data_IF_864903976143
#
_entry.id   IF_864903976143
#
_cell.length_a   1.000
_cell.length_b   1.000
_cell.length_c   1.000
_cell.angle_alpha   90.00
_cell.angle_beta   90.00
_cell.angle_gamma   90.00
#
_symmetry.space_group_name_H-M   'P 1'
#
loop_
_entity.id
_entity.type
_entity.pdbx_description
1 polymer ?
#
# COMPACT_ATOMS: atom_id res chain seq x y z
N UNK A 1 -21.05 -26.01 49.76
CA UNK A 1 -19.59 -26.15 48.70
C UNK A 1 -18.50 -25.19 49.43
N UNK A 2 -17.31 -26.23 49.23
CA UNK A 2 -16.19 -26.19 49.65
C UNK A 2 -15.25 -25.48 49.19
N UNK A 3 -14.49 -25.09 49.89
CA UNK A 3 -13.44 -23.60 49.70
C UNK A 3 -12.52 -24.51 48.63
N UNK A 4 -12.37 -25.60 48.18
CA UNK A 4 -11.72 -26.13 46.93
C UNK A 4 -12.32 -26.27 45.37
N UNK A 5 -13.96 -26.13 45.79
CA UNK A 5 -14.03 -25.76 44.48
C UNK A 5 -14.86 -24.20 43.98
N UNK A 6 -14.77 -23.27 44.86
CA UNK A 6 -14.56 -22.07 44.69
C UNK A 6 -13.07 -22.33 43.88
N UNK A 7 -12.13 -22.54 44.19
CA UNK A 7 -10.25 -22.12 43.81
C UNK A 7 -10.60 -22.97 42.52
N UNK A 8 -10.58 -24.38 42.23
CA UNK A 8 -11.15 -24.36 40.67
C UNK A 8 -12.01 -23.94 39.69
N UNK A 9 -13.27 -22.92 40.18
CA UNK A 9 -13.84 -22.26 39.47
C UNK A 9 -13.13 -21.14 39.22
N UNK A 10 -12.48 -20.13 40.29
CA UNK A 10 -11.92 -19.28 40.11
C UNK A 10 -10.67 -19.30 38.62
N UNK A 11 -9.78 -20.39 39.04
CA UNK A 11 -8.94 -20.86 38.19
C UNK A 11 -9.28 -21.29 36.59
N UNK A 12 -10.56 -21.67 36.25
CA UNK A 12 -11.47 -22.56 34.80
C UNK A 12 -11.41 -20.76 34.47
N UNK A 13 -11.77 -19.53 35.07
CA UNK A 13 -12.07 -18.16 34.68
C UNK A 13 -11.05 -17.26 34.40
N UNK A 14 -10.30 -17.59 35.23
CA UNK A 14 -8.55 -16.91 34.45
C UNK A 14 -8.36 -17.60 33.74
N UNK A 15 -8.29 -18.96 33.50
CA UNK A 15 -7.43 -19.34 31.80
C UNK A 15 -8.65 -18.62 30.78
N UNK A 16 -9.76 -18.92 31.02
CA UNK A 16 -10.49 -18.24 29.79
C UNK A 16 -10.17 -17.23 29.51
N UNK A 17 -9.96 -15.69 30.70
CA UNK A 17 -9.73 -14.63 30.78
C UNK A 17 -8.22 -14.51 29.54
N UNK A 18 -7.11 -15.43 30.40
CA UNK A 18 -6.22 -15.51 29.38
C UNK A 18 -6.13 -15.89 28.13
N UNK A 19 -7.05 -16.65 27.44
CA UNK A 19 -6.81 -17.06 26.04
C UNK A 19 -7.74 -15.89 25.96
N UNK A 20 -8.96 -15.23 26.01
CA UNK A 20 -9.78 -14.16 25.15
C UNK A 20 -8.84 -12.61 24.89
N UNK A 21 -7.54 -12.65 26.16
CA UNK A 21 -6.70 -11.59 25.59
C UNK A 21 -5.39 -12.12 25.28
N UNK A 22 -5.31 -13.10 24.55
CA UNK A 22 -4.36 -13.71 23.21
C UNK A 22 -4.88 -13.73 22.18
N UNK A 23 -6.63 -13.76 21.72
CA UNK A 23 -6.81 -13.66 20.49
C UNK A 23 -6.98 -12.42 20.03
N UNK A 24 -7.17 -11.25 20.62
CA UNK A 24 -7.24 -9.86 20.42
C UNK A 24 -5.97 -9.13 19.62
N UNK A 25 -4.78 -9.70 20.16
CA UNK A 25 -3.79 -9.15 19.38
C UNK A 25 -3.02 -9.56 17.95
N UNK A 26 -3.54 -10.41 17.53
CA UNK A 26 -2.92 -11.23 16.67
C UNK A 26 -3.71 -11.10 14.82
N UNK A 27 -3.86 -9.59 14.92
CA UNK A 27 -4.21 -9.46 13.06
C UNK A 27 -2.73 -9.07 12.78
N UNK A 28 -2.24 -9.84 12.14
CA UNK A 28 -1.11 -10.34 11.16
C UNK A 28 -1.62 -9.95 9.61
N UNK A 29 -1.56 -8.70 9.19
CA UNK A 29 -2.66 -8.33 8.31
C UNK A 29 -0.95 -8.31 6.99
N UNK A 30 -1.43 -9.44 6.62
CA UNK A 30 -0.62 -10.46 5.09
C UNK A 30 -0.58 -9.96 4.16
N UNK A 31 -1.53 -8.86 4.00
CA UNK A 31 -1.96 -8.45 2.73
C UNK A 31 -1.82 -6.73 2.57
N UNK A 32 -1.23 -6.07 2.18
CA UNK A 32 -1.46 -4.23 1.85
C UNK A 32 -3.03 -4.05 1.80
N UNK A 33 -3.66 -2.85 2.59
CA UNK A 33 -4.47 -2.37 2.18
C UNK A 33 -4.72 -1.95 0.74
N UNK A 34 -5.63 -2.01 0.05
CA UNK A 34 -5.77 -1.29 -1.03
C UNK A 34 -7.34 -0.93 -1.53
N UNK A 35 -7.47 -0.10 -2.27
CA UNK A 35 -8.70 0.78 -2.71
C UNK A 35 -8.54 1.80 -3.28
N UNK A 36 -10.07 2.45 -3.66
CA UNK A 36 -9.96 3.36 -4.44
C UNK A 36 -9.69 4.88 -3.78
N UNK A 37 -9.94 4.66 -2.35
CA UNK A 37 -10.23 5.27 -1.55
C UNK A 37 -8.59 5.83 -1.46
N UNK A 38 -7.11 5.14 -1.25
CA UNK A 38 -6.19 5.32 -1.80
C UNK A 38 -5.66 5.91 -2.57
N UNK A 39 -5.69 5.05 -4.20
CA UNK A 39 -5.54 5.09 -5.63
C UNK A 39 -6.07 6.75 -5.71
N UNK A 40 -6.90 6.97 -5.08
CA UNK A 40 -7.24 8.63 -5.41
C UNK A 40 -5.97 9.96 -4.59
N UNK A 41 -5.44 9.16 -3.67
CA UNK A 41 -4.25 9.79 -2.78
C UNK A 41 -3.06 10.22 -3.69
N UNK A 42 -2.90 9.67 -4.91
CA UNK A 42 -1.83 9.75 -6.17
C UNK A 42 -2.35 10.40 -7.23
N UNK A 43 -1.76 11.57 -7.09
CA UNK A 43 -2.25 12.56 -8.04
C UNK A 43 -0.58 12.85 -8.93
N UNK A 44 -1.44 12.21 -10.59
CA UNK A 44 -0.74 12.45 -11.74
C UNK A 44 -0.96 13.76 -12.83
N UNK A 45 0.03 14.33 -12.90
CA UNK A 45 0.09 15.52 -13.90
C UNK A 45 1.28 14.94 -15.27
N UNK A 46 0.67 15.05 -16.23
CA UNK A 46 1.08 14.87 -17.61
C UNK A 46 2.03 16.47 -17.91
N UNK A 47 3.20 16.40 -17.92
CA UNK A 47 4.09 17.75 -18.09
C UNK A 47 4.51 17.75 -19.80
N UNK A 48 4.91 19.35 -20.36
CA UNK A 48 4.65 19.63 -21.80
C UNK A 48 5.78 18.34 -22.28
N UNK A 49 6.29 17.63 -21.88
CA UNK A 49 6.93 16.38 -23.02
C UNK A 49 6.39 15.06 -22.91
N UNK A 50 6.87 14.78 -24.03
CA UNK A 50 6.27 13.40 -24.39
C UNK A 50 6.59 12.27 -23.68
N UNK A 51 5.47 11.76 -22.65
CA UNK A 51 5.46 10.96 -21.65
C UNK A 51 6.30 10.87 -20.55
N UNK A 52 6.31 12.32 -20.52
CA UNK A 52 6.92 12.96 -18.91
C UNK A 52 5.91 13.31 -17.80
N UNK A 53 5.73 12.91 -16.60
CA UNK A 53 4.72 12.76 -15.77
C UNK A 53 5.77 13.68 -14.20
N UNK A 54 4.81 14.23 -13.39
CA UNK A 54 5.19 14.36 -12.46
C UNK A 54 3.75 13.69 -11.21
N UNK A 55 4.42 13.17 -10.30
CA UNK A 55 3.45 12.42 -8.99
C UNK A 55 3.45 13.62 -8.02
N UNK A 56 2.26 14.04 -7.50
CA UNK A 56 2.22 14.25 -6.06
C UNK A 56 1.53 13.07 -5.26
N UNK A 57 1.63 12.85 -3.98
CA UNK A 57 0.78 11.95 -2.64
C UNK A 57 1.86 11.87 -1.40
N UNK A 58 0.44 11.70 -0.66
CA UNK A 58 1.44 12.15 0.47
C UNK A 58 2.90 11.12 1.14
N UNK A 59 3.35 12.11 1.62
CA UNK A 59 4.47 11.10 2.32
C UNK A 59 4.35 9.83 3.08
N UNK A 60 3.12 10.19 4.00
CA UNK A 60 3.00 8.77 5.05
C UNK A 60 1.42 8.56 4.86
N UNK A 61 0.99 7.79 5.63
CA UNK A 61 -0.60 7.79 5.70
C UNK A 61 -0.62 6.53 7.53
N UNK A 62 -1.62 6.93 8.05
CA UNK A 62 -2.14 6.33 9.15
C UNK A 62 -0.79 5.82 9.84
N UNK A 63 0.42 6.61 9.84
CA UNK A 63 1.57 6.18 10.89
C UNK A 63 2.50 5.50 9.90
N UNK A 64 2.56 5.30 8.44
CA UNK A 64 3.28 4.31 7.62
C UNK A 64 4.10 5.29 7.12
N UNK A 65 4.95 5.62 7.18
CA UNK A 65 6.49 6.65 7.31
C UNK A 65 7.49 5.74 5.98
N UNK A 66 7.17 4.92 5.93
CA UNK A 66 8.35 4.29 4.54
C UNK A 66 7.49 4.13 3.18
N UNK A 67 7.97 5.13 2.22
CA UNK A 67 6.79 4.87 1.19
C UNK A 67 8.00 4.87 0.09
N UNK A 68 7.85 3.98 -1.13
CA UNK A 68 8.30 3.60 -1.97
C UNK A 68 7.33 3.67 -3.04
N UNK A 69 7.58 4.85 -4.30
CA UNK A 69 7.12 5.04 -5.42
C UNK A 69 8.00 4.00 -6.44
N UNK A 70 7.04 3.70 -7.51
CA UNK A 70 7.79 2.50 -8.90
C UNK A 70 6.83 2.70 -9.71
N UNK A 71 7.89 2.94 -10.76
CA UNK A 71 7.06 2.93 -11.85
C UNK A 71 6.96 1.55 -12.35
N UNK A 72 5.66 0.85 -12.53
CA UNK A 72 5.48 -0.50 -13.31
C UNK A 72 4.55 -0.31 -14.54
N UNK A 73 4.83 -1.56 -15.13
CA UNK A 73 4.49 -1.68 -16.44
C UNK A 73 3.87 -3.31 -16.17
N UNK A 74 2.42 -3.09 -16.71
CA UNK A 74 1.62 -4.37 -16.87
C UNK A 74 1.32 -4.87 -18.21
N UNK A 75 1.29 -6.14 -19.09
CA UNK A 75 0.25 -6.38 -20.24
C UNK A 75 -1.14 -6.13 -19.09
N UNK A 76 -1.77 -5.36 -20.56
CA UNK A 76 -3.40 -5.17 -20.57
C UNK A 76 -4.00 -6.60 -20.23
N UNK A 77 -4.13 -6.84 -18.86
CA UNK A 77 -4.66 -8.13 -18.52
C UNK A 77 -6.49 -7.73 -18.44
N UNK A 78 -7.32 -8.48 -19.24
CA UNK A 78 -8.93 -7.74 -18.56
C UNK A 78 -9.33 -8.24 -17.45
N UNK A 79 -9.19 -7.16 -16.39
CA UNK A 79 -10.20 -7.84 -15.19
C UNK A 79 -9.11 -8.70 -13.93
N UNK A 80 -8.21 -8.31 -13.67
CA UNK A 80 -7.53 -9.35 -12.81
C UNK A 80 -6.23 -8.23 -12.21
N UNK A 81 -6.13 -8.61 -11.30
CA UNK A 81 -4.25 -8.10 -10.29
C UNK A 81 -3.40 -7.91 -11.42
N UNK A 82 -2.81 -6.59 -11.23
CA UNK A 82 -1.36 -6.06 -11.95
C UNK A 82 -0.55 -6.72 -11.19
N UNK A 83 -0.15 -7.92 -12.12
CA UNK A 83 1.15 -8.30 -12.25
C UNK A 83 2.20 -7.40 -12.76
N UNK A 84 3.33 -6.57 -12.03
CA UNK A 84 4.53 -5.85 -12.52
C UNK A 84 5.36 -7.17 -13.50
N UNK A 85 5.28 -6.20 -15.06
CA UNK A 85 6.67 -7.50 -15.45
C UNK A 85 8.35 -6.62 -15.21
N UNK A 86 7.77 -5.49 -15.28
CA UNK A 86 8.85 -4.16 -14.84
C UNK A 86 8.47 -3.00 -13.77
N UNK A 87 9.50 -2.87 -13.11
CA UNK A 87 9.49 -2.05 -11.86
C UNK A 87 11.00 -1.37 -11.91
N UNK A 88 10.23 -0.10 -12.02
CA UNK A 88 11.32 1.04 -11.72
C UNK A 88 11.22 1.48 -10.69
N UNK A 89 11.87 1.60 -9.44
CA UNK A 89 12.07 2.37 -8.27
C UNK A 89 12.13 4.06 -8.63
N UNK A 90 11.50 4.88 -8.14
CA UNK A 90 11.29 6.31 -8.52
C UNK A 90 11.73 7.75 -7.36
N UNK A 91 12.90 8.25 -7.67
CA UNK A 91 12.97 8.92 -7.17
C UNK A 91 12.01 10.03 -6.87
N UNK A 92 12.39 10.87 -5.30
CA UNK A 92 11.23 11.70 -5.09
C UNK A 92 11.56 12.88 -3.60
N UNK A 93 11.01 14.01 -3.62
CA UNK A 93 11.69 14.69 -2.26
C UNK A 93 10.19 14.84 -1.32
N UNK A 94 10.35 15.00 -0.56
CA UNK A 94 9.34 15.63 0.66
C UNK A 94 9.21 16.61 0.95
N UNK A 95 8.61 17.61 0.57
CA UNK A 95 8.14 18.95 0.97
C UNK A 95 6.78 18.69 1.87
N UNK A 96 7.14 19.14 3.16
CA UNK A 96 6.20 19.27 4.17
C UNK A 96 5.43 17.59 4.03
N UNK A 97 4.35 17.49 4.12
CA UNK A 97 3.86 15.98 4.33
C UNK A 97 3.82 15.29 2.86
N UNK A 98 4.03 15.97 1.53
CA UNK A 98 4.23 15.60 0.38
C UNK A 98 5.48 14.93 0.10
N UNK A 99 5.11 13.77 -0.85
CA UNK A 99 6.23 13.46 -1.71
C UNK A 99 5.45 13.75 -3.07
N UNK A 100 7.10 14.65 -4.17
CA UNK A 100 6.82 14.77 -4.93
C UNK A 100 7.75 14.44 -6.07
N UNK A 101 7.74 14.01 -7.32
CA UNK A 101 8.79 13.40 -8.27
C UNK A 101 8.07 13.41 -9.45
N UNK A 102 9.27 13.47 -10.70
CA UNK A 102 9.25 13.27 -11.83
C UNK A 102 9.57 12.28 -12.80
N UNK A 103 8.79 11.91 -13.60
CA UNK A 103 9.23 10.46 -14.26
C UNK A 103 9.31 10.24 -16.02
N UNK A 104 9.77 9.39 -16.11
CA UNK A 104 9.59 9.34 -17.83
C UNK A 104 9.07 8.02 -18.15
N UNK A 105 7.98 7.56 -18.42
CA UNK A 105 7.23 6.61 -18.77
C UNK A 105 7.62 5.98 -20.45
N UNK A 106 8.62 5.82 -20.63
CA UNK A 106 8.70 5.57 -22.09
C UNK A 106 7.64 4.13 -22.69
N UNK A 107 7.38 4.14 -23.89
CA UNK A 107 6.42 3.38 -24.08
C UNK A 107 7.31 2.21 -24.50
N UNK A 108 6.18 0.75 -23.98
CA UNK A 108 6.59 -0.34 -24.15
C UNK A 108 5.75 -1.58 -25.02
N UNK A 109 6.40 -1.72 -25.81
CA UNK A 109 5.29 -2.80 -26.90
C UNK A 109 4.56 -3.54 -25.73
N UNK A 110 3.08 -3.75 -26.12
CA UNK A 110 2.16 -4.60 -25.17
C UNK A 110 2.30 -3.95 -23.71
N UNK A 111 2.93 -3.27 -23.34
CA UNK A 111 2.46 -2.96 -21.88
C UNK A 111 2.04 -1.78 -21.59
N UNK A 112 1.29 -1.45 -20.59
CA UNK A 112 0.39 -0.21 -19.73
C UNK A 112 1.40 0.19 -18.95
N UNK A 113 2.05 1.57 -18.86
CA UNK A 113 2.53 2.07 -17.50
C UNK A 113 1.55 2.63 -16.67
N UNK A 114 1.86 2.34 -15.59
CA UNK A 114 1.30 2.25 -13.97
C UNK A 114 2.13 3.36 -12.86
N UNK A 115 1.62 3.98 -12.22
CA UNK A 115 1.95 4.24 -10.88
C UNK A 115 1.62 3.30 -10.11
N UNK A 116 2.66 2.68 -8.81
CA UNK A 116 2.46 1.53 -7.96
C UNK A 116 2.88 2.64 -7.01
N UNK A 117 2.32 2.65 -5.99
CA UNK A 117 3.06 3.41 -4.58
C UNK A 117 2.48 2.34 -3.22
N UNK A 118 3.39 2.16 -2.29
CA UNK A 118 3.37 1.60 -1.22
C UNK A 118 3.60 2.64 -0.17
N UNK A 119 3.11 2.65 0.65
CA UNK A 119 3.28 2.96 2.54
C UNK A 119 3.46 1.76 3.30
N UNK A 120 4.42 1.99 4.06
CA UNK A 120 5.10 0.60 4.98
C UNK A 120 5.32 1.32 6.66
N UNK A 121 5.05 0.39 7.24
CA UNK A 121 5.63 0.60 8.74
C UNK A 121 7.28 0.70 8.53
N UNK A 122 7.91 1.91 9.49
CA UNK A 122 9.21 1.47 9.80
C UNK A 122 9.83 0.61 9.67
N UNK A 123 9.21 -0.20 10.74
CA UNK A 123 9.70 -1.58 11.44
C UNK A 123 9.26 -2.88 10.62
N UNK A 124 9.68 -3.77 10.12
CA UNK A 124 9.24 -5.22 9.18
C UNK A 124 8.26 -5.37 9.20
N UNK A 125 7.35 -5.33 8.23
CA UNK A 125 5.84 -6.18 8.24
C UNK A 125 5.03 -5.51 7.33
N UNK A 126 4.17 -6.74 6.24
CA UNK A 126 3.71 -6.21 5.38
C UNK A 126 2.64 -5.73 5.45
N UNK A 127 2.01 -5.54 6.74
CA UNK A 127 0.90 -4.35 6.56
C UNK A 127 0.92 -2.66 6.06
N UNK A 128 1.37 -2.99 5.15
CA UNK A 128 1.48 -1.36 3.85
C UNK A 128 0.25 -0.92 3.27
N UNK A 129 0.06 0.10 3.16
CA UNK A 129 -1.21 0.50 2.26
C UNK A 129 -0.81 0.51 0.33
N UNK A 130 -1.21 0.09 -0.03
CA UNK A 130 -0.97 0.09 -1.62
C UNK A 130 -1.66 1.28 -2.44
N UNK A 131 -1.63 1.70 -2.97
CA UNK A 131 -2.25 2.55 -4.00
C UNK A 131 -1.47 2.49 -5.30
N UNK A 132 -2.47 2.45 -6.65
CA UNK A 132 -1.90 2.40 -8.00
C UNK A 132 -3.08 3.72 -8.28
N UNK A 133 -2.13 4.49 -9.85
CA UNK A 133 -2.47 5.16 -10.72
C UNK A 133 -2.61 5.22 -11.86
N UNK A 134 -3.54 4.43 -12.66
CA UNK A 134 -3.08 4.76 -14.51
C UNK A 134 -2.50 6.11 -14.63
N UNK A 135 -1.30 5.83 -16.00
CA UNK A 135 -0.93 7.04 -16.22
C UNK A 135 -2.31 7.41 -17.22
N UNK A 136 -2.24 8.88 -17.08
CA UNK A 136 -3.14 9.56 -18.10
C UNK A 136 -2.35 8.87 -19.25
N UNK A 137 -3.84 8.21 -20.11
CA UNK A 137 -3.36 7.84 -21.27
C UNK A 137 -3.23 8.73 -22.34
N UNK A 138 -1.95 9.31 -23.24
CA UNK A 138 -2.47 10.24 -23.86
C UNK A 138 -3.47 9.05 -24.99
N UNK A 139 -5.13 9.15 -25.02
CA UNK A 139 -5.91 9.23 -25.47
C UNK A 139 -5.36 9.82 -27.31
N UNK A 140 -5.07 9.03 -28.15
CA UNK A 140 -4.85 9.62 -29.64
C UNK A 140 -6.24 10.07 -30.04
N UNK A 141 -5.67 11.68 -29.67
CA UNK A 141 -6.40 12.51 -30.78
C UNK A 141 -6.06 12.11 -32.30
#
# INVERSE_FOLDING_TARGET
MTVFEQFIQAMKWFAMLGIFACVNTANACMIPEHGAQYDRQVKISKETGKHEYSFTLPASLSGLTRLEVTLAYTRKLEGGFKLSEVSIPLDYTVTDDMAVGAFVAAPKTGLMPYLHVMWWPDRGGLCGIRAQSELLSSANS
#
